data_IF_808103566479
#
_entry.id   IF_808103566479
#
_cell.length_a   1.000
_cell.length_b   1.000
_cell.length_c   1.000
_cell.angle_alpha   90.00
_cell.angle_beta   90.00
_cell.angle_gamma   90.00
#
_symmetry.space_group_name_H-M   'P 1'
#
loop_
_entity.id
_entity.type
_entity.pdbx_description
1 polymer ?
#
# COMPACT_ATOMS: atom_id res chain seq x y z
N UNK A 1 48.51 31.25 18.23
CA UNK A 1 47.19 29.93 18.75
C UNK A 1 46.16 31.30 19.07
N UNK A 2 45.22 31.11 17.48
CA UNK A 2 43.92 31.10 17.82
C UNK A 2 43.00 30.67 18.52
N UNK A 3 42.30 31.23 19.14
CA UNK A 3 41.03 29.64 19.94
C UNK A 3 40.27 30.02 19.20
N UNK A 4 39.62 29.24 18.93
CA UNK A 4 37.87 29.11 18.21
C UNK A 4 37.62 29.22 19.34
N UNK A 5 36.47 29.71 19.70
CA UNK A 5 34.97 29.98 20.45
C UNK A 5 33.64 28.45 19.71
N UNK A 6 33.46 27.91 20.76
CA UNK A 6 32.64 26.95 19.87
C UNK A 6 31.05 27.25 20.73
N UNK A 7 29.83 27.60 19.35
CA UNK A 7 29.02 27.49 20.41
C UNK A 7 28.09 26.99 20.64
N UNK A 8 26.82 26.84 21.27
CA UNK A 8 26.64 25.54 22.20
C UNK A 8 25.22 25.27 20.64
N UNK A 9 25.38 23.85 20.79
CA UNK A 9 23.88 23.47 20.05
C UNK A 9 22.81 24.08 20.18
N UNK A 10 21.61 24.63 19.76
CA UNK A 10 20.66 24.43 19.81
C UNK A 10 19.72 23.26 20.04
N UNK A 11 18.98 22.71 20.81
CA UNK A 11 18.14 21.58 20.48
C UNK A 11 16.96 22.13 20.22
N UNK A 12 16.48 21.64 19.07
CA UNK A 12 15.13 21.77 18.35
C UNK A 12 14.37 21.09 19.00
N UNK A 13 13.31 21.72 19.68
CA UNK A 13 12.21 20.34 19.85
C UNK A 13 11.32 20.06 18.91
N UNK A 14 11.05 18.76 18.71
CA UNK A 14 10.12 18.19 18.15
C UNK A 14 9.01 18.12 18.78
N UNK A 15 8.17 18.94 17.95
CA UNK A 15 6.58 18.87 18.66
C UNK A 15 5.72 17.87 17.89
N UNK A 16 5.66 16.85 18.78
CA UNK A 16 4.62 15.61 18.16
C UNK A 16 3.29 16.66 18.46
N UNK A 17 2.57 16.38 16.80
CA UNK A 17 1.45 17.06 16.35
C UNK A 17 0.59 15.84 15.90
N UNK A 18 -0.09 15.08 17.58
CA UNK A 18 -1.22 14.22 17.34
C UNK A 18 -2.17 14.89 16.49
N UNK A 19 -2.89 15.01 15.34
CA UNK A 19 -4.16 15.38 14.96
C UNK A 19 -5.10 14.61 15.74
N UNK A 20 -6.53 15.11 15.57
CA UNK A 20 -7.26 14.56 16.36
C UNK A 20 -8.79 14.00 15.49
N UNK A 21 -8.46 12.92 15.43
CA UNK A 21 -9.76 11.83 14.62
C UNK A 21 -10.10 11.30 16.17
N UNK A 22 -11.44 10.49 16.52
CA UNK A 22 -11.17 9.99 17.31
C UNK A 22 -11.37 8.28 17.04
N UNK A 23 -10.00 8.07 17.69
CA UNK A 23 -9.11 6.80 16.75
C UNK A 23 -9.10 6.13 17.87
N UNK A 24 -10.00 4.93 17.65
CA UNK A 24 -10.10 3.73 18.31
C UNK A 24 -8.27 3.25 18.21
N UNK A 25 -7.80 2.99 19.61
CA UNK A 25 -7.14 3.00 20.04
C UNK A 25 -6.06 1.80 19.48
N UNK A 26 -5.14 1.71 18.49
CA UNK A 26 -4.46 0.31 18.00
C UNK A 26 -4.66 -0.71 18.82
N UNK A 27 -4.54 -0.91 19.81
CA UNK A 27 -4.75 -2.13 20.96
C UNK A 27 -6.27 -2.51 21.06
N UNK A 28 -7.27 -1.67 20.61
CA UNK A 28 -8.55 -1.92 20.65
C UNK A 28 -9.12 -3.42 20.29
N UNK A 29 -9.92 -3.88 20.84
CA UNK A 29 -10.61 -4.91 20.51
C UNK A 29 -11.67 -5.13 19.26
N UNK A 30 -11.55 -5.93 18.21
CA UNK A 30 -12.63 -6.16 17.15
C UNK A 30 -14.07 -5.80 17.84
N UNK A 31 -14.84 -5.18 17.23
CA UNK A 31 -16.13 -4.64 17.13
C UNK A 31 -16.86 -6.13 16.72
N UNK A 32 -18.09 -6.56 17.43
CA UNK A 32 -18.52 -7.95 17.06
C UNK A 32 -19.31 -7.42 15.73
N UNK A 33 -19.82 -6.43 15.50
CA UNK A 33 -20.29 -5.85 14.15
C UNK A 33 -19.35 -6.07 13.08
N UNK A 34 -19.64 -6.60 12.06
CA UNK A 34 -18.61 -7.44 11.27
C UNK A 34 -18.77 -5.64 10.44
N UNK A 35 -20.19 -4.65 10.21
CA UNK A 35 -20.14 -3.60 8.97
C UNK A 35 -19.01 -2.35 10.26
N UNK A 36 -19.27 -2.82 11.53
CA UNK A 36 -18.07 -1.27 12.35
C UNK A 36 -17.08 -1.65 12.03
N UNK A 37 -16.55 -3.16 11.81
CA UNK A 37 -14.88 -3.34 11.45
C UNK A 37 -14.42 -3.12 10.17
N UNK A 38 -15.54 -3.32 9.24
CA UNK A 38 -15.22 -2.98 7.86
C UNK A 38 -15.34 -1.54 7.54
N UNK A 39 -15.83 -0.91 8.19
CA UNK A 39 -16.42 0.65 8.09
C UNK A 39 -14.74 1.54 8.74
N UNK A 40 -14.08 1.03 9.94
CA UNK A 40 -12.96 1.09 10.22
C UNK A 40 -11.78 0.77 9.90
N UNK A 41 -11.56 -0.12 8.84
CA UNK A 41 -10.41 -0.96 7.80
C UNK A 41 -10.97 -0.19 6.50
N UNK A 42 -12.39 0.27 6.20
CA UNK A 42 -12.11 1.01 4.63
C UNK A 42 -11.80 2.55 5.14
N UNK A 43 -12.12 3.10 6.28
CA UNK A 43 -11.33 4.22 6.64
C UNK A 43 -10.08 4.61 7.11
N UNK A 44 -9.54 3.30 7.10
CA UNK A 44 -7.98 3.23 7.30
C UNK A 44 -7.21 3.56 6.25
N UNK A 45 -7.40 2.49 5.23
CA UNK A 45 -7.38 2.28 3.71
C UNK A 45 -7.80 3.26 2.88
N UNK A 46 -8.42 4.49 3.12
CA UNK A 46 -8.81 5.46 2.37
C UNK A 46 -7.97 5.26 1.48
N UNK A 47 -8.37 6.01 0.21
CA UNK A 47 -7.16 6.22 -1.17
C UNK A 47 -6.46 5.03 -1.10
N UNK A 48 -6.44 3.93 -0.59
CA UNK A 48 -5.76 3.04 -1.17
C UNK A 48 -6.46 2.01 -2.09
N UNK A 49 -6.23 1.68 -3.72
CA UNK A 49 -6.82 0.93 -4.26
C UNK A 49 -6.25 -0.26 -4.26
N UNK A 50 -5.08 -0.67 -3.81
CA UNK A 50 -4.50 -1.91 -3.71
C UNK A 50 -5.29 -2.81 -2.75
N UNK A 51 -5.96 -2.15 -1.85
CA UNK A 51 -6.52 -2.95 -0.38
C UNK A 51 -7.80 -3.66 -1.02
N UNK A 52 -8.20 -4.68 -0.77
CA UNK A 52 -9.12 -5.50 -1.77
C UNK A 52 -9.91 -5.84 0.36
N UNK A 53 -11.38 -5.48 -0.34
CA UNK A 53 -12.60 -5.88 0.63
C UNK A 53 -13.23 -7.10 0.10
N UNK A 54 -13.89 -7.90 0.25
CA UNK A 54 -14.86 -8.82 -0.34
C UNK A 54 -15.30 -9.57 1.05
N UNK A 55 -17.05 -8.71 0.82
CA UNK A 55 -18.00 -9.56 1.83
C UNK A 55 -18.31 -10.65 1.13
N UNK A 56 -18.97 -11.43 1.88
CA UNK A 56 -19.69 -12.69 1.49
C UNK A 56 -20.51 -13.34 2.74
N UNK A 57 -21.18 -14.33 2.51
CA UNK A 57 -21.96 -15.18 3.66
C UNK A 57 -21.75 -16.54 3.63
N UNK A 58 -20.99 -17.14 4.68
CA UNK A 58 -20.97 -18.42 5.36
C UNK A 58 -21.80 -18.42 6.08
N UNK A 59 -22.85 -19.43 6.10
CA UNK A 59 -23.71 -20.36 7.04
C UNK A 59 -24.49 -19.49 7.59
N UNK A 60 -25.39 -18.22 7.15
CA UNK A 60 -25.95 -17.40 7.09
C UNK A 60 -25.29 -16.27 7.81
N UNK A 61 -24.12 -16.34 8.34
CA UNK A 61 -23.41 -15.27 8.66
C UNK A 61 -22.94 -14.01 7.93
N UNK A 62 -22.77 -13.21 7.74
CA UNK A 62 -21.79 -11.88 7.55
C UNK A 62 -20.44 -12.05 7.77
N UNK A 63 -19.55 -12.42 5.93
CA UNK A 63 -18.10 -12.82 6.52
C UNK A 63 -17.89 -11.61 5.37
N UNK A 64 -16.25 -11.20 6.23
CA UNK A 64 -15.36 -10.75 4.71
C UNK A 64 -13.97 -10.94 5.45
N UNK A 65 -13.36 -10.59 4.11
CA UNK A 65 -11.96 -10.86 3.79
C UNK A 65 -11.50 -9.83 3.10
N UNK A 66 -9.79 -9.39 4.16
CA UNK A 66 -9.42 -8.05 3.71
C UNK A 66 -7.87 -8.35 2.93
N UNK A 67 -7.34 -7.94 2.43
CA UNK A 67 -6.35 -8.19 1.94
C UNK A 67 -5.48 -7.07 0.76
N UNK A 68 -3.84 -7.18 0.42
CA UNK A 68 -3.56 -6.14 -0.45
C UNK A 68 -3.22 -7.20 -1.16
N UNK A 69 -3.31 -6.48 -2.37
CA UNK A 69 -3.25 -7.56 -3.83
C UNK A 69 -1.63 -7.26 -3.79
N UNK A 70 -1.20 -7.98 -4.80
CA UNK A 70 0.26 -8.73 -4.74
C UNK A 70 0.96 -8.57 -3.63
N UNK A 71 0.52 -8.43 -2.35
CA UNK A 71 0.84 -9.00 -1.49
C UNK A 71 0.58 -10.71 -0.76
N UNK A 72 -1.01 -10.63 -1.23
CA UNK A 72 -1.42 -11.96 -0.77
C UNK A 72 -1.75 -13.10 -1.91
N UNK A 73 -1.28 -14.01 -1.82
CA UNK A 73 -1.77 -15.21 -2.99
C UNK A 73 -3.02 -15.41 -3.33
N UNK A 74 -3.65 -14.55 -4.37
CA UNK A 74 -5.07 -14.24 -4.11
C UNK A 74 -5.97 -15.62 -5.36
N UNK A 75 -4.54 -16.94 -5.67
CA UNK A 75 -5.60 -17.93 -6.41
C UNK A 75 -5.46 -18.80 -5.41
N UNK A 76 -4.67 -19.09 -4.08
CA UNK A 76 -4.32 -19.76 -3.22
C UNK A 76 -5.76 -19.40 -2.31
N UNK A 77 -5.69 -17.66 -1.92
CA UNK A 77 -6.93 -17.51 -1.46
C UNK A 77 -8.43 -17.80 -2.36
N UNK A 78 -9.11 -17.77 -3.49
CA UNK A 78 -9.97 -17.94 -4.19
C UNK A 78 -10.27 -19.86 -3.46
N UNK A 79 -9.24 -20.44 -4.17
CA UNK A 79 -9.67 -22.18 -4.23
C UNK A 79 -9.56 -22.45 -2.63
N UNK A 80 -8.43 -22.27 -1.44
CA UNK A 80 -8.61 -22.60 -0.15
C UNK A 80 -9.78 -22.14 0.65
N UNK A 81 -9.58 -20.76 0.54
CA UNK A 81 -10.56 -20.04 1.56
C UNK A 81 -11.83 -19.65 0.77
N UNK A 82 -12.39 -19.23 -0.17
CA UNK A 82 -13.33 -19.21 -0.81
C UNK A 82 -14.34 -20.22 -1.17
N UNK A 83 -13.75 -21.03 -2.21
CA UNK A 83 -14.42 -21.79 -2.46
C UNK A 83 -14.94 -23.10 -1.45
N UNK A 84 -14.03 -23.04 -0.53
CA UNK A 84 -14.17 -23.92 0.62
C UNK A 84 -15.10 -23.73 1.79
N UNK A 85 -15.25 -22.30 1.69
CA UNK A 85 -16.50 -21.30 3.18
C UNK A 85 -17.44 -21.41 2.53
N UNK A 86 -17.56 -21.07 0.57
CA UNK A 86 -18.73 -21.12 0.12
C UNK A 86 -19.90 -22.27 -0.34
N UNK A 87 -18.93 -23.29 -0.03
CA UNK A 87 -19.45 -24.82 -0.15
C UNK A 87 -20.72 -25.28 0.73
N UNK A 88 -21.75 -25.67 0.41
CA UNK A 88 -22.77 -25.59 1.26
C UNK A 88 -23.11 -26.84 2.03
N UNK A 89 -21.83 -27.04 2.64
CA UNK A 89 -22.00 -28.10 4.18
C UNK A 89 -22.31 -26.72 5.41
N UNK A 90 -22.78 -27.19 6.19
CA UNK A 90 -23.37 -26.65 7.72
C UNK A 90 -22.27 -26.72 8.03
N UNK A 91 -22.45 -25.73 9.05
CA UNK A 91 -20.87 -25.89 10.04
C UNK A 91 -21.72 -25.83 11.32
N UNK A 92 -20.58 -26.46 12.09
CA UNK A 92 -20.90 -27.03 13.38
C UNK A 92 -21.17 -25.55 14.27
N UNK A 93 -22.60 -24.77 14.98
CA UNK A 93 -22.91 -24.02 15.51
C UNK A 93 -22.35 -23.66 16.96
N UNK A 94 -21.62 -25.26 17.28
CA UNK A 94 -22.09 -24.78 18.90
C UNK A 94 -20.21 -24.32 18.86
N UNK A 95 -19.31 -24.07 18.09
CA UNK A 95 -18.10 -23.74 18.31
C UNK A 95 -17.70 -23.58 16.51
N UNK A 96 -18.64 -22.34 15.84
CA UNK A 96 -18.33 -21.92 14.39
C UNK A 96 -16.76 -21.85 14.00
N UNK A 97 -16.15 -20.42 14.93
CA UNK A 97 -15.20 -20.37 14.45
C UNK A 97 -13.74 -21.57 14.07
N UNK A 98 -13.66 -22.90 14.95
CA UNK A 98 -12.66 -23.87 15.40
C UNK A 98 -13.52 -24.53 14.05
N UNK A 99 -14.69 -24.86 13.64
CA UNK A 99 -15.09 -25.57 11.93
C UNK A 99 -14.55 -24.69 11.60
N UNK A 100 -14.75 -23.74 11.37
CA UNK A 100 -13.91 -22.72 9.86
C UNK A 100 -12.64 -23.36 9.80
N UNK A 101 -11.99 -22.92 11.00
CA UNK A 101 -10.36 -23.32 11.25
C UNK A 101 -9.99 -24.74 10.99
N UNK A 102 -10.48 -25.86 11.33
CA UNK A 102 -10.80 -27.25 10.81
C UNK A 102 -11.02 -26.99 9.05
N UNK A 103 -11.97 -26.81 8.54
CA UNK A 103 -12.47 -26.98 7.06
C UNK A 103 -11.31 -26.09 6.16
N UNK A 104 -10.67 -24.98 6.81
CA UNK A 104 -9.84 -24.36 6.07
C UNK A 104 -8.28 -25.21 5.71
N UNK A 105 -8.19 -25.64 4.44
CA UNK A 105 -7.06 -26.39 4.17
C UNK A 105 -5.62 -25.58 4.04
N UNK A 106 -5.52 -24.73 5.23
CA UNK A 106 -4.60 -23.93 5.26
C UNK A 106 -3.21 -23.87 6.51
N UNK A 107 -2.31 -24.24 6.18
CA UNK A 107 -1.10 -24.46 7.25
C UNK A 107 -1.08 -23.31 8.26
N UNK A 108 -1.34 -22.33 8.31
CA UNK A 108 -1.09 -21.23 9.59
C UNK A 108 -2.11 -20.46 9.11
N UNK A 109 -3.15 -20.72 10.37
CA UNK A 109 -3.90 -19.91 10.81
C UNK A 109 -4.15 -19.66 12.44
N UNK A 110 -4.08 -18.04 12.47
CA UNK A 110 -3.56 -17.42 13.68
C UNK A 110 -5.20 -16.50 13.99
N UNK A 111 -5.55 -17.30 14.73
CA UNK A 111 -6.76 -15.90 15.92
C UNK A 111 -5.89 -14.60 16.18
N UNK A 112 -6.66 -13.51 15.83
CA UNK A 112 -6.29 -12.55 15.40
C UNK A 112 -7.82 -11.30 16.47
N UNK A 113 -7.27 -10.67 17.58
CA UNK A 113 -8.28 -9.62 18.67
C UNK A 113 -8.70 -8.92 18.53
N UNK A 114 -7.20 -7.95 17.91
CA UNK A 114 -6.87 -6.89 18.00
C UNK A 114 -7.11 -6.13 16.69
N UNK A 115 -7.70 -4.63 16.70
CA UNK A 115 -7.29 -4.14 15.37
C UNK A 115 -5.77 -4.04 14.89
N UNK A 116 -4.88 -3.45 15.43
CA UNK A 116 -3.72 -3.58 15.77
C UNK A 116 -3.02 -5.27 15.08
N UNK A 117 -3.27 -6.46 15.28
CA UNK A 117 -2.74 -7.31 14.69
C UNK A 117 -3.77 -7.72 13.47
N UNK A 118 -4.99 -7.38 13.47
CA UNK A 118 -5.33 -7.49 12.13
C UNK A 118 -4.74 -5.92 10.80
N UNK A 119 -4.05 -5.23 11.25
CA UNK A 119 -3.39 -4.49 10.54
C UNK A 119 -1.62 -4.77 10.15
N UNK A 120 -1.62 -5.47 11.20
CA UNK A 120 -0.05 -5.86 11.22
C UNK A 120 -0.33 -7.31 10.14
N UNK A 121 -1.22 -8.03 10.30
CA UNK A 121 -1.28 -9.25 9.46
C UNK A 121 -1.61 -8.67 8.07
N UNK A 122 -2.45 -7.75 7.55
CA UNK A 122 -2.98 -7.39 5.89
C UNK A 122 -1.55 -6.65 6.16
N UNK A 123 -0.71 -5.37 6.17
CA UNK A 123 0.24 -4.95 5.86
C UNK A 123 1.46 -6.24 5.58
N UNK A 124 1.76 -7.22 6.30
CA UNK A 124 2.90 -8.40 6.11
C UNK A 124 2.01 -9.03 4.72
N UNK A 125 0.97 -9.32 4.47
CA UNK A 125 0.18 -9.64 2.96
C UNK A 125 -0.79 -10.85 3.71
N UNK A 126 -1.11 -11.21 4.80
CA UNK A 126 -2.00 -12.02 5.26
C UNK A 126 -3.31 -11.48 5.15
N UNK A 127 -4.01 -12.55 4.90
CA UNK A 127 -5.41 -11.94 4.51
C UNK A 127 -6.17 -12.08 6.10
N UNK A 128 -7.01 -11.35 5.99
CA UNK A 128 -7.80 -10.98 7.46
C UNK A 128 -9.23 -11.68 7.15
N UNK A 129 -9.67 -12.57 7.82
CA UNK A 129 -11.11 -13.04 7.79
C UNK A 129 -11.88 -12.81 8.72
N UNK A 130 -12.65 -11.96 8.38
CA UNK A 130 -14.05 -11.68 9.75
C UNK A 130 -15.35 -12.51 9.51
N UNK A 131 -16.03 -12.29 10.54
CA UNK A 131 -17.16 -12.54 10.56
C UNK A 131 -17.95 -12.31 11.87
N UNK A 132 -19.22 -11.67 11.36
CA UNK A 132 -20.02 -11.06 12.10
C UNK A 132 -20.83 -11.60 13.57
N UNK A 133 -21.04 -11.03 14.36
CA UNK A 133 -20.83 -11.96 15.93
C UNK A 133 -19.91 -11.92 16.52
N UNK A 134 -18.46 -12.17 16.12
CA UNK A 134 -17.29 -12.40 16.31
C UNK A 134 -16.16 -10.98 16.50
N UNK A 135 -15.68 -10.97 17.74
CA UNK A 135 -14.41 -10.25 18.07
C UNK A 135 -12.97 -10.78 18.21
N UNK A 136 -13.10 -12.20 17.08
CA UNK A 136 -11.94 -12.64 16.55
C UNK A 136 -11.74 -12.75 14.88
N UNK A 137 -10.79 -12.41 14.61
CA UNK A 137 -10.62 -12.66 13.35
C UNK A 137 -9.60 -13.62 13.05
N UNK A 138 -9.30 -14.09 11.14
CA UNK A 138 -8.42 -14.95 11.05
C UNK A 138 -7.21 -14.29 10.24
N UNK A 139 -6.15 -14.45 10.74
CA UNK A 139 -5.11 -14.44 9.70
C UNK A 139 -4.77 -15.80 9.22
N UNK A 140 -4.54 -15.13 7.89
CA UNK A 140 -4.41 -16.50 6.63
C UNK A 140 -3.01 -16.62 6.37
N UNK A 141 -2.11 -17.77 6.54
CA UNK A 141 -0.89 -17.50 6.27
C UNK A 141 -0.59 -17.22 4.43
N UNK A 142 -1.07 -16.79 3.91
CA UNK A 142 -1.28 -16.48 2.09
C UNK A 142 -0.77 -15.75 1.72
N UNK A 143 0.82 -15.40 2.31
CA UNK A 143 1.59 -14.61 2.01
C UNK A 143 1.88 -15.20 0.08
N UNK A 144 1.88 -13.60 -0.96
CA UNK A 144 2.78 -14.18 -2.07
C UNK A 144 4.16 -13.66 -1.76
N UNK A 145 5.16 -15.35 -2.03
CA UNK A 145 6.46 -15.79 -2.04
C UNK A 145 6.70 -15.38 -3.80
N UNK A 146 7.24 -14.51 -4.28
CA UNK A 146 7.80 -14.58 -5.57
C UNK A 146 8.87 -15.91 -5.61
N UNK A 147 8.37 -16.58 -6.30
CA UNK A 147 9.46 -17.61 -6.53
C UNK A 147 10.28 -17.08 -7.07
N UNK A 148 11.46 -17.45 -6.61
CA UNK A 148 12.81 -17.09 -7.10
C UNK A 148 13.30 -17.98 -7.50
N UNK A 149 12.96 -18.26 -8.76
CA UNK A 149 13.56 -19.04 -9.96
C UNK A 149 14.97 -19.52 -9.42
N UNK A 150 15.01 -20.73 -8.67
CA UNK A 150 16.77 -21.05 -8.31
C UNK A 150 17.30 -21.42 -9.25
N UNK A 151 17.77 -20.24 -10.17
CA UNK A 151 18.70 -20.66 -10.84
C UNK A 151 20.13 -20.69 -10.35
N UNK A 152 21.08 -21.35 -10.65
CA UNK A 152 22.49 -21.72 -10.10
C UNK A 152 23.15 -19.92 -10.37
N UNK A 153 23.75 -19.21 -9.36
CA UNK A 153 24.20 -18.30 -9.15
C UNK A 153 25.89 -18.76 -10.49
N UNK A 154 25.65 -17.98 -11.63
CA UNK A 154 26.96 -17.88 -12.63
C UNK A 154 27.72 -16.46 -12.20
N UNK A 155 29.01 -16.94 -11.85
CA UNK A 155 29.67 -16.25 -11.10
C UNK A 155 29.73 -15.00 -11.48
N UNK A 156 30.70 -14.02 -10.54
CA UNK A 156 30.64 -12.73 -10.44
C UNK A 156 29.87 -11.11 -9.77
N UNK A 157 30.24 -10.96 -8.51
CA UNK A 157 30.32 -9.81 -8.22
C UNK A 157 29.42 -8.63 -9.04
N UNK A 158 28.37 -7.98 -8.16
CA UNK A 158 27.76 -6.62 -8.10
C UNK A 158 27.73 -6.10 -6.30
N UNK A 159 28.32 -5.24 -5.65
CA UNK A 159 28.61 -5.03 -4.10
C UNK A 159 27.09 -4.07 -4.00
N UNK A 160 26.38 -4.99 -3.03
CA UNK A 160 25.51 -4.61 -2.05
C UNK A 160 24.60 -3.36 -2.45
N UNK A 161 23.39 -3.56 -3.38
CA UNK A 161 22.36 -3.33 -3.50
C UNK A 161 20.89 -4.40 -3.30
N UNK A 162 19.44 -3.83 -2.87
CA UNK A 162 18.92 -4.82 -3.47
C UNK A 162 18.56 -5.55 -4.80
N UNK A 163 18.94 -6.54 -5.16
CA UNK A 163 18.61 -6.83 -6.52
C UNK A 163 17.12 -6.78 -7.23
N UNK A 164 16.17 -6.49 -6.09
CA UNK A 164 14.58 -6.13 -6.83
C UNK A 164 14.80 -4.10 -7.20
N UNK A 165 14.81 -4.45 -8.26
CA UNK A 165 14.24 -3.43 -9.56
C UNK A 165 12.65 -3.38 -9.23
N UNK A 166 11.87 -1.97 -9.63
CA UNK A 166 10.73 -2.27 -10.26
C UNK A 166 10.36 -2.58 -11.68
N UNK A 167 9.13 -3.03 -12.22
CA UNK A 167 9.36 -3.71 -13.18
C UNK A 167 7.98 -3.11 -14.10
N UNK A 168 7.46 -3.60 -15.36
CA UNK A 168 6.41 -2.87 -15.91
C UNK A 168 5.25 -3.12 -15.18
N UNK A 169 4.98 -4.10 -14.24
CA UNK A 169 3.56 -4.36 -13.28
C UNK A 169 3.80 -3.69 -12.43
N UNK A 170 2.56 -2.56 -12.47
CA UNK A 170 1.99 -1.78 -10.74
C UNK A 170 1.70 -2.72 -9.95
N UNK A 171 1.38 -3.94 -9.92
CA UNK A 171 0.71 -4.22 -8.82
C UNK A 171 2.27 -5.32 -7.93
N UNK A 172 2.67 -5.54 -9.14
CA UNK A 172 4.37 -5.62 -8.91
C UNK A 172 5.02 -5.00 -7.98
N UNK A 173 5.16 -3.44 -8.73
CA UNK A 173 5.95 -2.23 -7.69
C UNK A 173 5.09 -1.72 -6.81
N UNK A 174 4.09 -2.01 -6.21
CA UNK A 174 3.19 -1.29 -5.19
C UNK A 174 3.29 -2.22 -4.29
N UNK A 175 3.46 -3.69 -4.61
CA UNK A 175 3.73 -4.34 -3.72
C UNK A 175 5.05 -4.60 -2.47
N UNK A 176 6.34 -3.94 -4.37
CA UNK A 176 7.76 -4.00 -3.59
C UNK A 176 7.92 -3.06 -2.71
N UNK A 177 6.72 -1.50 -2.69
CA UNK A 177 6.64 -0.63 -1.81
C UNK A 177 5.81 -1.04 -0.76
N UNK A 178 4.87 -1.81 -0.48
CA UNK A 178 4.54 -2.06 1.09
C UNK A 178 5.12 -2.89 1.96
N UNK A 179 6.22 -4.04 0.75
CA UNK A 179 7.19 -4.94 1.42
C UNK A 179 8.40 -4.15 2.51
N UNK A 180 8.60 -2.74 1.70
CA UNK A 180 9.37 -1.81 2.45
C UNK A 180 8.57 -1.17 3.85
N UNK A 181 7.27 -0.28 3.43
CA UNK A 181 6.63 0.55 3.93
C UNK A 181 5.35 -0.50 4.38
N UNK A 182 4.99 -1.07 5.89
CA UNK A 182 4.48 -1.41 6.18
C UNK A 182 2.82 -0.64 6.76
N UNK A 183 2.88 0.81 6.73
CA UNK A 183 2.49 1.54 7.38
C UNK A 183 0.88 1.82 6.25
N UNK A 184 -0.50 2.13 7.23
CA UNK A 184 -1.44 1.89 6.31
C UNK A 184 -1.78 3.72 5.86
N UNK A 185 -1.01 4.44 6.59
CA UNK A 185 -0.78 5.56 6.18
C UNK A 185 -0.17 5.78 4.70
N UNK A 186 0.70 4.64 4.39
CA UNK A 186 1.14 4.65 2.56
C UNK A 186 0.06 4.15 2.14
N UNK A 187 -0.29 5.55 1.11
CA UNK A 187 -1.68 5.61 0.08
C UNK A 187 -1.15 5.44 -1.34
N UNK A 188 -2.08 4.60 -1.90
CA UNK A 188 -1.99 4.60 -3.34
C UNK A 188 -2.71 4.84 -4.02
N UNK A 189 -2.96 5.34 -4.56
CA UNK A 189 -4.31 6.49 -5.59
C UNK A 189 -4.47 6.03 -6.80
N UNK A 190 -5.19 5.32 -7.28
CA UNK A 190 -5.37 4.68 -8.73
C UNK A 190 -6.16 5.99 -9.79
N UNK A 191 -5.78 6.57 -10.62
CA UNK A 191 -5.89 7.41 -11.59
C UNK A 191 -6.11 6.83 -12.92
N UNK A 192 -6.56 7.28 -13.82
CA UNK A 192 -6.77 6.84 -15.40
C UNK A 192 -6.54 7.91 -16.51
N UNK A 193 -5.66 8.19 -17.29
CA UNK A 193 -5.08 9.06 -18.22
C UNK A 193 -5.68 8.63 -19.47
N UNK A 194 -5.58 9.76 -20.49
CA UNK A 194 -5.82 9.03 -21.71
C UNK A 194 -7.58 8.66 -21.66
N UNK A 195 -8.23 9.20 -23.30
CA UNK A 195 -9.49 8.97 -23.10
C UNK A 195 -9.93 7.05 -23.94
N UNK A 196 -8.97 6.92 -24.49
CA UNK A 196 -9.37 5.66 -25.13
C UNK A 196 -8.22 4.65 -24.43
N UNK A 197 -6.85 5.15 -24.31
CA UNK A 197 -6.07 3.89 -23.70
C UNK A 197 -5.78 3.75 -22.00
N UNK A 198 -6.87 5.08 -21.37
CA UNK A 198 -7.39 4.89 -19.73
C UNK A 198 -6.03 4.16 -19.25
N UNK A 199 -4.77 4.78 -19.75
CA UNK A 199 -3.64 4.50 -18.94
C UNK A 199 -3.41 4.76 -17.38
N UNK A 200 -3.27 3.54 -16.43
CA UNK A 200 -3.33 3.53 -15.49
C UNK A 200 -2.06 3.91 -14.85
N UNK A 201 -2.21 5.28 -13.46
CA UNK A 201 -1.36 5.91 -13.02
C UNK A 201 -1.47 5.51 -11.18
N UNK A 202 -0.34 5.33 -10.35
CA UNK A 202 -0.54 5.41 -9.02
C UNK A 202 0.21 6.11 -8.36
N UNK A 203 -0.85 7.54 -7.77
CA UNK A 203 -0.24 8.11 -7.23
C UNK A 203 0.35 7.16 -5.65
N UNK A 204 1.57 7.38 -5.27
CA UNK A 204 1.87 6.91 -3.95
C UNK A 204 2.14 8.33 -3.03
N UNK A 205 1.72 8.28 -1.68
CA UNK A 205 1.94 8.88 -1.07
C UNK A 205 2.09 8.35 0.56
N UNK A 206 2.53 9.12 1.77
CA UNK A 206 2.36 8.75 2.94
C UNK A 206 1.01 10.43 3.84
N UNK A 207 -0.09 9.32 3.94
CA UNK A 207 -0.60 10.47 4.89
C UNK A 207 0.19 10.63 6.13
N UNK A 208 0.05 12.31 6.22
CA UNK A 208 0.09 13.21 7.90
C UNK A 208 1.88 13.51 7.52
N UNK A 209 2.70 12.55 6.55
CA UNK A 209 3.93 13.53 6.27
C UNK A 209 3.98 14.16 4.87
N UNK A 210 3.24 13.90 3.76
CA UNK A 210 2.89 14.69 2.49
C UNK A 210 1.92 16.34 2.66
N UNK A 211 2.45 16.85 2.20
CA UNK A 211 1.56 18.31 1.90
C UNK A 211 0.65 17.92 1.12
N UNK A 212 -0.83 18.42 1.36
CA UNK A 212 -1.95 18.15 1.19
C UNK A 212 -2.01 19.03 -0.26
N UNK A 213 -1.28 20.28 -0.57
CA UNK A 213 -1.56 20.82 -1.34
C UNK A 213 -0.58 20.38 -2.67
N UNK A 214 -0.08 19.47 -2.36
CA UNK A 214 1.03 18.81 -3.45
C UNK A 214 0.30 17.88 -4.20
N UNK A 215 0.08 16.84 -3.29
CA UNK A 215 -1.73 16.03 -3.73
C UNK A 215 -2.37 16.61 -4.93
N UNK A 216 -3.39 18.10 -4.37
CA UNK A 216 -4.31 18.01 -5.09
C UNK A 216 -3.31 18.88 -6.11
N UNK A 217 -2.31 19.51 -6.64
CA UNK A 217 -1.60 20.05 -7.76
C UNK A 217 -1.66 19.16 -8.78
N UNK A 218 -0.83 18.23 -7.92
CA UNK A 218 -0.78 16.27 -8.94
C UNK A 218 -1.91 16.24 -9.46
N UNK A 219 -2.97 16.11 -9.22
CA UNK A 219 -4.16 15.64 -9.50
C UNK A 219 -4.48 16.50 -10.07
N UNK A 220 -4.38 17.78 -10.41
CA UNK A 220 -5.00 18.76 -10.85
C UNK A 220 -4.47 18.75 -12.43
N UNK A 221 -3.14 18.71 -12.18
CA UNK A 221 -2.07 17.83 -13.36
C UNK A 221 -3.02 17.06 -14.36
N UNK A 222 -3.18 15.81 -13.57
CA UNK A 222 -2.93 14.29 -13.82
C UNK A 222 -4.52 14.68 -15.10
N UNK A 223 -5.39 15.27 -14.17
CA UNK A 223 -6.86 15.48 -14.28
C UNK A 223 -6.86 16.38 -15.88
N UNK A 224 -6.03 17.16 -16.13
CA UNK A 224 -5.74 18.04 -17.32
C UNK A 224 -5.50 17.93 -18.47
N UNK A 225 -4.71 16.11 -18.60
CA UNK A 225 -4.17 16.06 -19.60
C UNK A 225 -5.28 15.20 -20.36
N UNK A 226 -5.67 15.47 -21.20
CA UNK A 226 -6.71 15.70 -22.39
C UNK A 226 -6.01 15.22 -23.54
N UNK A 227 -5.51 13.55 -23.84
CA UNK A 227 -4.99 13.57 -24.98
C UNK A 227 -5.70 12.33 -24.96
N UNK A 228 -5.72 11.56 -26.18
CA UNK A 228 -6.69 10.56 -26.69
C UNK A 228 -6.05 9.36 -26.41
N UNK A 229 -4.74 9.44 -26.22
CA UNK A 229 -4.16 7.96 -25.94
C UNK A 229 -3.01 7.89 -25.49
N UNK A 230 -2.60 7.70 -24.03
CA UNK A 230 -0.81 7.50 -23.65
C UNK A 230 -0.09 6.13 -24.46
N UNK A 231 0.62 6.11 -25.02
CA UNK A 231 1.38 5.55 -25.87
C UNK A 231 2.65 5.43 -25.51
N UNK A 232 3.28 6.38 -24.83
CA UNK A 232 4.28 6.21 -24.27
C UNK A 232 4.37 7.30 -22.61
N UNK A 233 5.19 6.70 -22.24
CA UNK A 233 5.34 7.10 -20.46
C UNK A 233 5.39 8.58 -20.18
N UNK A 234 6.89 8.79 -21.46
CA UNK A 234 6.72 10.21 -21.84
C UNK A 234 5.73 11.28 -22.25
N UNK A 235 4.92 11.27 -22.42
CA UNK A 235 3.55 12.00 -22.89
C UNK A 235 3.33 12.51 -21.31
N UNK A 236 3.52 11.68 -20.44
CA UNK A 236 2.65 11.92 -18.83
C UNK A 236 3.96 12.78 -18.82
N UNK A 237 5.24 12.48 -18.81
CA UNK A 237 6.34 13.69 -18.66
C UNK A 237 5.94 14.95 -18.64
N UNK A 238 5.79 15.25 -20.41
CA UNK A 238 6.32 16.25 -20.60
C UNK A 238 4.79 17.25 -20.18
N UNK A 239 3.82 16.49 -19.88
CA UNK A 239 2.88 17.40 -19.24
C UNK A 239 2.41 17.99 -17.69
N UNK A 240 3.33 16.70 -17.22
CA UNK A 240 3.88 17.18 -15.35
C UNK A 240 4.92 18.33 -15.29
N UNK A 241 5.78 18.12 -16.39
CA UNK A 241 6.79 19.19 -16.19
C UNK A 241 6.48 20.84 -16.47
N UNK A 242 6.35 21.75 -15.86
CA UNK A 242 6.12 22.95 -15.78
C UNK A 242 6.93 23.66 -16.30
N UNK A 243 7.93 23.60 -16.50
CA UNK A 243 9.47 24.42 -17.14
C UNK A 243 10.60 24.12 -17.58
N UNK A 244 10.44 23.68 -18.81
CA UNK A 244 12.04 22.96 -19.54
C UNK A 244 12.73 23.53 -19.04
N UNK A 245 12.69 25.09 -18.63
CA UNK A 245 13.73 25.93 -18.91
C UNK A 245 14.35 25.84 -16.74
N UNK A 246 13.31 25.25 -16.48
CA UNK A 246 14.24 24.78 -15.01
C UNK A 246 15.37 24.53 -14.32
N UNK A 247 16.48 25.26 -14.14
CA UNK A 247 17.57 24.91 -13.17
C UNK A 247 17.56 23.52 -12.69
N UNK A 248 16.62 23.43 -11.96
CA UNK A 248 16.53 22.06 -10.84
C UNK A 248 15.55 21.12 -11.73
N UNK A 249 15.66 19.84 -10.85
CA UNK A 249 14.97 19.15 -11.62
C UNK A 249 13.79 19.02 -10.63
N UNK A 250 13.01 18.92 -11.37
CA UNK A 250 11.76 19.05 -11.00
C UNK A 250 10.84 17.31 -10.89
N UNK A 251 11.62 16.58 -11.48
CA UNK A 251 11.23 15.14 -11.62
C UNK A 251 12.55 14.27 -11.42
N UNK A 252 12.35 12.92 -10.51
CA UNK A 252 13.66 12.09 -10.05
C UNK A 252 13.29 11.13 -10.65
N UNK A 253 13.91 10.19 -11.46
CA UNK A 253 13.49 9.17 -11.81
C UNK A 253 14.72 7.89 -11.23
N UNK A 254 13.70 6.81 -10.35
CA UNK A 254 14.88 5.88 -10.30
C UNK A 254 13.72 4.15 -10.41
N UNK A 255 14.37 3.58 -10.39
CA UNK A 255 14.07 1.84 -10.81
C UNK A 255 14.22 1.19 -9.22
N UNK A 256 14.69 2.39 -8.23
CA UNK A 256 15.02 1.64 -6.89
C UNK A 256 14.16 1.43 -5.60
N UNK A 257 13.17 0.58 -6.08
CA UNK A 257 11.91 0.77 -4.12
C UNK A 257 12.71 1.70 -3.23
N UNK A 258 14.31 1.23 -2.78
CA UNK A 258 14.61 2.06 -1.36
C UNK A 258 14.61 3.14 -1.27
N UNK A 259 15.00 3.48 -2.87
CA UNK A 259 15.55 5.07 -3.05
C UNK A 259 13.85 6.18 -3.05
N UNK A 260 12.73 5.34 -3.81
CA UNK A 260 11.40 5.96 -3.54
C UNK A 260 10.71 6.09 -2.03
N UNK A 261 10.99 4.40 -0.99
CA UNK A 261 10.69 4.20 0.13
C UNK A 261 11.16 5.94 1.20
N UNK A 262 12.53 6.24 0.68
CA UNK A 262 12.80 7.08 1.27
C UNK A 262 12.60 8.12 0.88
N UNK A 263 12.16 8.83 -0.23
CA UNK A 263 11.53 9.97 -0.46
C UNK A 263 9.77 10.00 -0.13
N UNK A 264 9.38 8.72 -0.04
CA UNK A 264 7.86 9.06 0.47
C UNK A 264 8.36 9.16 1.90
N UNK A 265 9.04 8.78 3.15
CA UNK A 265 9.39 9.15 4.48
C UNK A 265 9.66 10.63 4.46
N UNK A 266 10.66 11.30 3.23
CA UNK A 266 10.80 12.62 3.13
C UNK A 266 9.52 13.71 3.22
N UNK A 267 8.22 13.52 2.92
CA UNK A 267 7.13 13.40 2.67
C UNK A 267 6.75 14.35 1.29
N UNK A 268 7.24 13.46 -0.09
CA UNK A 268 7.62 13.27 -1.21
C UNK A 268 6.13 12.66 -1.91
N UNK A 269 5.73 13.10 -3.05
CA UNK A 269 4.97 12.00 -3.61
C UNK A 269 5.62 11.39 -5.36
N UNK A 270 4.78 10.17 -5.07
CA UNK A 270 5.69 8.95 -6.29
C UNK A 270 4.43 8.53 -7.43
N UNK A 271 4.75 8.84 -8.70
CA UNK A 271 4.27 8.21 -9.78
C UNK A 271 4.53 7.02 -10.33
N UNK A 272 3.56 6.12 -10.42
CA UNK A 272 3.84 4.56 -11.13
C UNK A 272 3.12 4.62 -12.57
N UNK A 273 3.36 4.73 -12.71
CA UNK A 273 2.69 4.40 -14.42
C UNK A 273 2.73 3.23 -14.87
N UNK A 274 1.96 2.49 -15.76
CA UNK A 274 1.72 1.35 -16.29
C UNK A 274 2.52 1.53 -17.28
N UNK A 275 3.27 0.21 -18.01
CA UNK A 275 4.29 0.45 -19.17
C UNK A 275 5.65 1.39 -19.05
N UNK A 276 6.20 1.64 -17.93
CA UNK A 276 7.13 2.26 -17.87
C UNK A 276 7.95 1.56 -16.92
N UNK A 277 9.42 1.40 -17.92
CA UNK A 277 10.74 0.48 -17.21
C UNK A 277 11.14 1.75 -16.24
N UNK A 278 10.97 3.03 -16.56
CA UNK A 278 11.33 4.28 -15.75
C UNK A 278 10.69 5.11 -15.09
N UNK A 279 10.67 5.06 -13.38
CA UNK A 279 9.45 5.54 -12.76
C UNK A 279 9.96 6.62 -12.21
N UNK A 280 8.67 7.43 -12.09
CA UNK A 280 9.18 9.16 -12.22
C UNK A 280 8.71 9.07 -10.19
N UNK A 281 10.08 9.68 -9.46
CA UNK A 281 10.01 10.25 -8.52
C UNK A 281 9.42 11.69 -8.66
N UNK A 282 7.67 12.17 -8.03
CA UNK A 282 7.89 13.47 -8.75
C UNK A 282 8.03 14.22 -7.35
N UNK A 283 9.12 14.98 -7.10
CA UNK A 283 9.44 15.64 -5.99
C UNK A 283 9.13 17.66 -6.45
N UNK A 284 8.08 17.96 -6.16
CA UNK A 284 8.33 19.07 -5.92
C UNK A 284 9.15 20.03 -4.66
N UNK A 285 9.95 21.05 -4.87
CA UNK A 285 10.85 21.70 -3.86
C UNK A 285 9.61 22.26 -2.88
N UNK A 286 9.94 22.22 -2.13
CA UNK A 286 9.02 22.85 -0.65
C UNK A 286 8.67 24.23 -1.34
N UNK A 287 9.92 25.04 -1.82
CA UNK A 287 9.99 26.41 -2.28
C UNK A 287 8.90 26.96 -3.17
N UNK A 288 8.35 26.07 -4.30
CA UNK A 288 6.90 26.77 -5.34
C UNK A 288 5.99 26.91 -4.60
N UNK A 289 5.39 26.79 -3.93
CA UNK A 289 4.29 26.96 -3.06
C UNK A 289 4.34 28.96 -2.79
N UNK A 290 5.22 29.20 -3.16
CA UNK A 290 5.58 31.17 -1.99
C UNK A 290 5.85 31.54 -2.93
N UNK A 291 5.72 31.28 -4.80
CA UNK A 291 5.80 32.48 -6.13
C UNK A 291 4.29 32.32 -6.45
#
# INVERSE_FOLDING_TARGET
>A
MIRVRRSPFMKKDVKDHKAPHQTLSQDSPLSKTLESNIQYFSSLYKESSDVIFRTFIVDKKDAAIIYIEGLSDTQQLEQQVLETLLDTSEFDETDFLLSIKNRLPISNINRVTTISACIDAISTGNPVLLFDGFEEAFSLGLVKFEKRTIEEPQAETSIRGPREGFTESLGVNTSLLRRILKDPALKMKTVYIGKYTKTKVVISFIEGIVDKALIEEIENRLNRINIDGVLESGYIEQFIEDNPYSPFPQVLYTERPDVVCGNLLEGRAVLLIWESSRKAIWCFPRFLLYS
#
